data_IF_344703847947
#
_entry.id   IF_344703847947
#
_cell.length_a   1.000
_cell.length_b   1.000
_cell.length_c   1.000
_cell.angle_alpha   90.00
_cell.angle_beta   90.00
_cell.angle_gamma   90.00
#
_symmetry.space_group_name_H-M   'P 1'
#
loop_
_entity.id
_entity.type
_entity.pdbx_description
1 polymer ?
#
# COMPACT_ATOMS: atom_id res chain seq x y z
N UNK A 1 23.60 -21.39 -14.13
CA UNK A 1 22.14 -21.39 -13.78
C UNK A 1 21.85 -20.75 -12.74
N UNK A 2 21.49 -20.04 -12.13
CA UNK A 2 21.26 -19.51 -10.53
C UNK A 2 19.59 -20.97 -10.38
N UNK A 3 19.70 -21.39 -9.33
CA UNK A 3 18.66 -22.49 -9.39
C UNK A 3 17.42 -21.45 -8.48
N UNK A 4 16.34 -21.37 -9.30
CA UNK A 4 15.29 -20.44 -8.65
C UNK A 4 14.32 -21.18 -8.00
N UNK A 5 14.19 -20.59 -6.98
CA UNK A 5 12.98 -21.31 -5.88
C UNK A 5 11.23 -20.63 -6.61
N UNK A 6 10.26 -21.71 -6.43
CA UNK A 6 9.70 -20.78 -7.29
C UNK A 6 8.40 -20.60 -5.87
N UNK A 7 8.23 -19.17 -6.41
CA UNK A 7 6.99 -18.44 -5.29
C UNK A 7 5.65 -18.60 -5.81
N UNK A 8 5.15 -19.63 -5.55
CA UNK A 8 4.10 -20.14 -6.62
C UNK A 8 2.46 -18.83 -6.01
N UNK A 9 2.73 -18.77 -4.99
CA UNK A 9 0.80 -18.10 -4.22
C UNK A 9 1.55 -16.46 -3.77
N UNK A 10 0.66 -16.17 -3.92
CA UNK A 10 0.19 -14.49 -3.58
C UNK A 10 -1.00 -14.23 -2.99
N UNK A 11 -0.55 -13.25 -1.48
CA UNK A 11 -1.77 -12.38 -1.37
C UNK A 11 -1.06 -11.24 -1.10
N UNK A 12 -1.62 -9.79 -1.98
CA UNK A 12 -1.60 -8.41 -2.35
C UNK A 12 -1.94 -7.94 -0.86
N UNK A 13 -1.30 -7.94 0.25
CA UNK A 13 -2.15 -7.50 1.53
C UNK A 13 -2.03 -5.80 1.43
N UNK A 14 -1.53 -5.15 0.35
CA UNK A 14 -1.86 -4.21 -0.09
C UNK A 14 -2.09 -3.37 -1.10
N UNK A 15 -2.92 -2.78 -2.08
CA UNK A 15 -2.80 -2.32 -3.14
C UNK A 15 -4.00 -1.88 -3.32
N UNK A 16 -4.54 -0.93 -4.33
CA UNK A 16 -5.34 -0.04 -4.75
C UNK A 16 -5.89 -0.45 -5.72
N UNK A 17 -7.11 0.01 -6.48
CA UNK A 17 -8.00 -0.26 -7.64
C UNK A 17 -7.04 0.21 -8.80
N UNK A 18 -7.78 -0.04 -10.03
CA UNK A 18 -7.13 0.55 -11.53
C UNK A 18 -8.33 1.33 -11.84
N UNK A 19 -7.82 2.39 -12.70
CA UNK A 19 -8.55 3.19 -13.21
C UNK A 19 -9.40 2.81 -14.36
N UNK A 20 -10.76 3.22 -14.45
CA UNK A 20 -11.10 2.53 -15.46
C UNK A 20 -11.61 3.43 -16.59
N UNK A 21 -10.74 4.41 -17.01
CA UNK A 21 -10.68 5.77 -17.77
C UNK A 21 -9.04 5.56 -18.62
N UNK A 22 -9.22 5.42 -20.14
CA UNK A 22 -8.14 5.17 -20.76
C UNK A 22 -6.84 6.67 -20.42
N UNK A 23 -5.70 6.28 -20.57
CA UNK A 23 -4.67 7.51 -20.03
C UNK A 23 -4.26 7.88 -21.68
N UNK A 24 -3.43 9.18 -21.88
CA UNK A 24 -2.61 9.52 -22.94
C UNK A 24 -1.31 9.18 -22.72
N UNK A 25 -0.15 9.74 -23.32
CA UNK A 25 1.09 9.18 -22.51
C UNK A 25 1.65 10.07 -21.78
N UNK A 26 1.40 11.37 -21.65
CA UNK A 26 1.88 11.40 -20.73
C UNK A 26 1.51 11.75 -19.03
N UNK A 27 0.34 11.38 -19.27
CA UNK A 27 -0.59 11.29 -18.43
C UNK A 27 -0.48 9.57 -17.60
N UNK A 28 -0.24 8.72 -18.68
CA UNK A 28 0.33 7.03 -17.99
C UNK A 28 1.74 7.28 -17.32
N UNK A 29 2.43 7.94 -18.43
CA UNK A 29 3.97 8.44 -18.01
C UNK A 29 3.93 8.70 -16.44
N UNK A 30 3.47 9.90 -16.30
CA UNK A 30 3.45 10.91 -14.73
C UNK A 30 2.44 9.75 -13.73
N UNK A 31 2.09 8.83 -13.98
CA UNK A 31 1.45 7.70 -12.91
C UNK A 31 2.46 6.52 -12.94
N UNK A 32 4.01 6.31 -13.59
CA UNK A 32 4.92 6.03 -13.75
C UNK A 32 5.74 6.37 -12.76
N UNK A 33 6.12 7.54 -12.33
CA UNK A 33 6.56 8.78 -11.23
C UNK A 33 5.80 8.06 -9.77
N UNK A 34 6.58 8.49 -8.66
CA UNK A 34 5.91 8.47 -7.63
C UNK A 34 6.01 10.11 -7.65
N UNK A 35 6.18 11.16 -7.75
CA UNK A 35 5.47 12.28 -7.20
C UNK A 35 4.22 12.66 -8.37
N UNK A 36 3.93 11.54 -8.84
CA UNK A 36 2.71 12.21 -10.11
C UNK A 36 2.94 13.13 -10.71
N UNK A 37 4.14 13.81 -11.15
CA UNK A 37 4.66 14.85 -11.64
C UNK A 37 4.85 14.39 -13.42
N UNK A 38 4.96 15.40 -14.02
CA UNK A 38 5.32 15.04 -15.83
C UNK A 38 6.42 14.98 -15.20
N UNK A 39 7.52 14.03 -16.53
CA UNK A 39 8.77 14.09 -16.87
C UNK A 39 9.68 15.48 -17.02
N UNK A 40 10.80 15.96 -16.61
CA UNK A 40 11.45 17.40 -17.09
C UNK A 40 11.80 16.97 -18.64
N UNK A 41 11.94 18.07 -19.14
CA UNK A 41 12.00 18.03 -20.62
C UNK A 41 12.93 17.36 -21.01
N UNK A 42 12.66 16.26 -22.03
CA UNK A 42 13.88 15.53 -22.70
C UNK A 42 13.99 13.97 -21.91
N UNK A 43 13.73 13.98 -20.24
CA UNK A 43 13.32 12.68 -20.25
C UNK A 43 11.97 11.83 -19.92
N UNK A 44 12.12 10.78 -19.38
CA UNK A 44 10.60 10.25 -19.92
C UNK A 44 10.88 8.88 -18.15
N UNK A 45 9.84 8.81 -17.54
CA UNK A 45 9.48 7.92 -16.77
C UNK A 45 9.53 6.12 -17.14
N UNK A 46 9.66 6.13 -18.55
CA UNK A 46 9.90 4.57 -19.10
C UNK A 46 11.30 4.65 -18.87
N UNK A 47 12.24 5.48 -18.84
CA UNK A 47 13.55 5.00 -18.11
C UNK A 47 13.87 5.54 -16.81
N UNK A 48 12.97 4.39 -16.19
CA UNK A 48 12.87 4.28 -14.69
C UNK A 48 13.60 2.34 -14.01
N UNK A 49 14.02 2.12 -13.24
CA UNK A 49 13.31 0.88 -13.05
C UNK A 49 12.26 0.22 -12.97
N UNK A 50 11.08 1.23 -12.23
CA UNK A 50 9.55 0.73 -12.76
C UNK A 50 9.20 0.62 -14.69
N UNK A 51 9.46 1.83 -14.84
CA UNK A 51 9.66 1.83 -16.66
C UNK A 51 9.89 0.68 -17.18
N UNK A 52 11.28 -0.05 -17.28
CA UNK A 52 12.08 -0.89 -17.68
C UNK A 52 11.53 -1.64 -17.43
N UNK A 53 10.77 -1.96 -16.40
CA UNK A 53 10.01 -3.16 -15.43
C UNK A 53 8.97 -3.64 -16.35
N UNK A 54 8.16 -2.33 -16.69
CA UNK A 54 6.91 -2.55 -17.68
C UNK A 54 7.04 -2.76 -18.73
N UNK A 55 8.17 -2.25 -19.61
CA UNK A 55 8.47 -2.57 -20.98
C UNK A 55 8.61 -4.14 -21.13
N UNK A 56 9.17 -4.46 -20.12
CA UNK A 56 9.86 -6.18 -19.91
C UNK A 56 8.46 -6.89 -20.12
N UNK A 57 7.54 -6.85 -19.14
CA UNK A 57 6.60 -7.71 -18.72
C UNK A 57 5.10 -7.37 -19.55
N UNK A 58 4.70 -6.34 -19.54
CA UNK A 58 3.75 -5.91 -19.92
C UNK A 58 3.18 -6.25 -21.86
N UNK A 59 4.01 -5.34 -22.39
CA UNK A 59 4.00 -5.86 -23.75
C UNK A 59 3.52 -7.12 -24.51
N UNK A 60 4.15 -8.39 -23.85
CA UNK A 60 3.83 -9.72 -24.10
C UNK A 60 2.50 -10.41 -23.54
N UNK A 61 2.08 -9.40 -22.60
CA UNK A 61 0.38 -10.03 -22.32
C UNK A 61 -0.37 -9.37 -23.08
N UNK A 62 0.15 -8.56 -23.82
CA UNK A 62 -0.94 -7.30 -24.74
C UNK A 62 -0.73 -7.98 -26.62
N UNK A 63 0.42 -8.90 -26.40
CA UNK A 63 0.84 -9.41 -27.73
C UNK A 63 1.76 -8.92 -28.98
N UNK A 64 2.60 -7.88 -28.08
CA UNK A 64 3.91 -6.80 -28.34
C UNK A 64 5.23 -7.70 -27.75
N UNK A 65 6.36 -7.50 -28.33
CA UNK A 65 7.49 -8.00 -28.30
C UNK A 65 7.82 -6.98 -26.66
N UNK A 66 8.80 -7.64 -26.08
CA UNK A 66 8.97 -7.14 -24.62
C UNK A 66 9.82 -5.81 -25.18
N UNK A 67 10.05 -4.49 -24.48
CA UNK A 67 10.75 -3.75 -25.02
C UNK A 67 10.09 -2.82 -26.07
N UNK A 68 9.49 -2.98 -26.67
CA UNK A 68 8.65 -2.38 -27.82
C UNK A 68 8.46 -0.65 -26.77
N UNK A 69 8.60 -0.17 -28.21
CA UNK A 69 8.65 1.73 -27.86
C UNK A 69 7.15 2.08 -27.28
N UNK A 70 6.77 2.97 -26.13
CA UNK A 70 6.33 3.07 -25.39
C UNK A 70 5.21 3.05 -26.00
N UNK A 71 4.51 4.52 -27.45
CA UNK A 71 4.16 4.82 -27.82
C UNK A 71 3.30 3.61 -28.77
N UNK A 72 4.00 2.63 -29.04
CA UNK A 72 3.22 1.61 -29.16
C UNK A 72 2.83 0.34 -28.40
N UNK A 73 2.91 0.54 -27.63
CA UNK A 73 2.38 -0.29 -26.29
C UNK A 73 0.80 0.69 -25.40
N UNK A 74 0.92 1.78 -26.18
CA UNK A 74 0.25 2.79 -25.59
C UNK A 74 -1.37 2.76 -26.74
N UNK A 75 -0.81 2.27 -27.59
CA UNK A 75 -1.67 2.23 -28.53
C UNK A 75 -2.29 1.23 -28.61
N UNK A 76 -1.56 -0.13 -28.25
CA UNK A 76 -2.54 -1.34 -28.04
C UNK A 76 -2.99 -1.54 -26.69
N UNK A 77 -2.75 -0.90 -25.92
CA UNK A 77 -3.73 -0.78 -24.75
C UNK A 77 -5.06 -0.02 -25.00
N UNK A 78 -4.90 1.46 -26.35
CA UNK A 78 -6.14 1.85 -26.55
C UNK A 78 -6.89 0.84 -27.53
N UNK A 79 -6.71 0.09 -28.04
CA UNK A 79 -6.95 -0.55 -29.07
C UNK A 79 -8.01 -1.91 -28.07
N UNK A 80 -7.58 -2.06 -27.46
CA UNK A 80 -7.88 -3.48 -26.48
C UNK A 80 -8.80 -2.58 -25.24
N UNK A 81 -9.11 -1.69 -25.25
CA UNK A 81 -9.72 -0.57 -24.10
C UNK A 81 -9.05 -1.27 -22.99
N UNK A 82 -9.44 -0.59 -21.84
CA UNK A 82 -9.01 -0.34 -20.25
C UNK A 82 -9.50 -1.76 -19.75
N UNK A 83 -11.01 -2.44 -19.76
CA UNK A 83 -11.34 -3.28 -19.04
C UNK A 83 -10.56 -4.95 -19.60
N UNK A 84 -10.47 -5.14 -20.91
CA UNK A 84 -9.44 -6.12 -21.57
C UNK A 84 -7.95 -6.28 -20.84
N UNK A 85 -7.67 -5.05 -21.26
CA UNK A 85 -6.20 -4.41 -20.85
C UNK A 85 -5.71 -5.14 -18.63
N UNK A 86 -6.63 -4.35 -18.12
CA UNK A 86 -6.50 -4.52 -17.07
C UNK A 86 -6.77 -6.30 -16.75
N UNK A 87 -7.81 -6.53 -16.77
CA UNK A 87 -7.85 -8.12 -17.28
C UNK A 87 -6.75 -9.15 -17.30
N UNK A 88 -6.27 -8.89 -18.67
CA UNK A 88 -4.86 -9.62 -19.07
C UNK A 88 -3.96 -9.38 -18.09
N UNK A 89 -3.72 -8.04 -17.88
CA UNK A 89 -2.46 -7.93 -16.77
C UNK A 89 -2.71 -8.51 -15.29
N UNK A 90 -3.72 -8.37 -14.29
CA UNK A 90 -3.93 -8.56 -12.98
C UNK A 90 -3.86 -9.87 -13.47
N UNK A 91 -4.40 -10.52 -14.39
CA UNK A 91 -4.86 -12.28 -13.75
C UNK A 91 -3.49 -12.39 -14.38
N UNK A 92 -2.51 -12.32 -15.08
CA UNK A 92 -1.25 -12.33 -15.22
C UNK A 92 -0.21 -12.11 -13.98
N UNK A 93 -0.90 -11.63 -12.77
CA UNK A 93 -0.02 -11.13 -11.45
C UNK A 93 0.10 -13.01 -10.89
N UNK A 94 -1.11 -13.42 -10.87
CA UNK A 94 -1.02 -14.77 -10.01
C UNK A 94 -0.60 -14.34 -8.56
N UNK A 95 -1.88 -13.65 -8.33
CA UNK A 95 -1.90 -13.28 -7.01
C UNK A 95 -3.82 -13.70 -6.52
N UNK A 96 -3.59 -14.39 -5.62
CA UNK A 96 -5.30 -15.24 -4.64
C UNK A 96 -5.48 -14.42 -4.52
N UNK A 97 -5.53 -13.65 -4.10
CA UNK A 97 -5.60 -12.21 -2.74
C UNK A 97 -5.26 -11.40 -3.26
N UNK A 98 -6.47 -10.15 -3.52
CA UNK A 98 -6.11 -8.06 -3.14
C UNK A 98 -6.90 -7.67 -2.17
N UNK A 99 -5.78 -7.45 -0.98
CA UNK A 99 -6.69 -6.63 -0.17
C UNK A 99 -6.44 -5.07 -0.71
N UNK A 100 -7.53 -3.97 -0.95
CA UNK A 100 -7.97 -3.23 -1.93
C UNK A 100 -8.22 -2.33 -0.80
N UNK A 101 -7.44 -1.30 -0.69
CA UNK A 101 -7.29 0.76 -0.09
C UNK A 101 -8.08 1.00 -1.05
N UNK A 102 -9.22 1.50 -0.53
CA UNK A 102 -10.24 2.58 -1.04
C UNK A 102 -10.04 3.81 -1.39
N UNK A 103 -9.37 4.30 -0.17
CA UNK A 103 -8.86 5.31 0.07
C UNK A 103 -8.17 6.86 -0.71
N UNK A 104 -8.09 5.99 -2.39
CA UNK A 104 -7.44 6.76 -3.05
C UNK A 104 -8.91 7.44 -3.72
N UNK A 105 -7.98 9.09 -4.17
CA UNK A 105 -9.70 9.71 -4.52
C UNK A 105 -9.31 9.02 -6.01
N UNK A 106 -10.16 9.21 -7.12
CA UNK A 106 -10.44 9.24 -8.56
C UNK A 106 -11.09 7.76 -8.66
N UNK A 107 -11.80 7.89 -10.04
CA UNK A 107 -12.56 6.93 -10.25
C UNK A 107 -11.65 5.55 -10.67
N UNK A 108 -11.73 4.41 -9.61
CA UNK A 108 -10.59 3.64 -9.25
C UNK A 108 -11.74 2.19 -9.45
N UNK A 109 -11.55 1.04 -9.68
CA UNK A 109 -12.23 0.05 -9.44
C UNK A 109 -12.46 -0.67 -7.82
N UNK A 110 -13.43 -0.62 -7.54
CA UNK A 110 -13.50 -1.40 -6.15
C UNK A 110 -12.88 -2.59 -6.11
N UNK A 111 -13.32 -3.45 -4.69
CA UNK A 111 -13.04 -4.68 -4.44
C UNK A 111 -13.60 -5.89 -5.21
N UNK A 112 -15.01 -5.33 -5.44
CA UNK A 112 -15.78 -6.89 -6.55
C UNK A 112 -15.04 -6.91 -8.14
N UNK A 113 -14.80 -5.38 -8.26
CA UNK A 113 -14.79 -5.23 -9.71
C UNK A 113 -12.81 -5.69 -9.79
N UNK A 114 -12.15 -5.68 -8.87
CA UNK A 114 -11.05 -6.38 -8.51
C UNK A 114 -10.72 -7.29 -8.82
N UNK A 115 -11.94 -8.49 -8.27
CA UNK A 115 -11.89 -9.44 -7.80
C UNK A 115 -12.09 -10.38 -9.25
N UNK A 116 -13.17 -9.29 -9.83
CA UNK A 116 -13.87 -10.00 -11.60
C UNK A 116 -13.22 -9.99 -12.41
N UNK A 117 -11.97 -8.54 -12.59
CA UNK A 117 -10.86 -8.44 -13.16
C UNK A 117 -9.68 -9.63 -13.39
N UNK A 118 -8.98 -9.50 -12.03
CA UNK A 118 -8.00 -10.56 -11.82
C UNK A 118 -8.30 -12.09 -11.64
N UNK A 119 -9.90 -12.48 -11.89
CA UNK A 119 -10.51 -13.87 -11.51
C UNK A 119 -9.57 -14.30 -9.80
N UNK A 120 -9.54 -13.76 -8.70
CA UNK A 120 -9.11 -13.96 -8.11
C UNK A 120 -10.19 -13.46 -6.52
N UNK A 121 -9.71 -13.56 -5.46
CA UNK A 121 -10.52 -12.95 -4.15
C UNK A 121 -10.37 -11.36 -4.21
N UNK A 122 -10.62 -10.92 -3.51
CA UNK A 122 -10.40 -8.87 -3.27
C UNK A 122 -11.32 -8.97 -2.17
N UNK A 123 -10.68 -8.09 -1.19
CA UNK A 123 -11.42 -7.74 0.14
C UNK A 123 -10.48 -6.24 0.77
N UNK A 124 -11.89 -5.68 1.45
CA UNK A 124 -11.61 -4.09 1.73
C UNK A 124 -10.51 -3.74 2.65
N UNK A 125 -9.92 -2.62 2.48
CA UNK A 125 -9.28 -2.42 3.52
C UNK A 125 -9.47 -0.77 3.51
N UNK A 126 -9.72 -0.38 4.81
CA UNK A 126 -10.77 0.97 5.20
C UNK A 126 -9.77 1.74 5.82
N UNK A 127 -9.08 2.89 4.68
CA UNK A 127 -8.78 4.29 5.29
C UNK A 127 -9.35 5.19 6.42
N UNK A 128 -8.78 4.90 7.37
CA UNK A 128 -9.33 6.10 8.68
C UNK A 128 -9.33 7.23 8.11
N UNK A 129 -8.56 7.99 7.50
CA UNK A 129 -8.64 9.57 7.07
C UNK A 129 -9.80 9.91 6.23
N UNK A 130 -10.13 8.98 5.56
CA UNK A 130 -10.98 9.02 4.44
C UNK A 130 -12.65 8.76 4.85
N UNK A 131 -12.49 7.59 6.47
CA UNK A 131 -13.35 7.96 6.70
C UNK A 131 -14.08 8.97 7.93
N UNK A 132 -13.12 9.26 8.13
CA UNK A 132 -13.17 10.55 9.43
C UNK A 132 -13.68 11.30 8.39
N UNK A 133 -13.43 11.45 6.69
CA UNK A 133 -13.43 12.67 6.55
C UNK A 133 -15.20 13.05 6.21
N UNK A 134 -15.41 11.65 5.50
CA UNK A 134 -17.15 10.81 5.26
C UNK A 134 -17.91 11.35 6.37
N UNK A 135 -17.51 11.10 7.76
CA UNK A 135 -18.32 11.33 9.13
C UNK A 135 -18.57 12.81 9.21
N UNK A 136 -17.37 13.17 8.97
CA UNK A 136 -17.47 14.87 9.11
C UNK A 136 -18.70 15.44 8.11
N UNK A 137 -18.29 15.03 7.05
CA UNK A 137 -19.47 15.76 5.91
C UNK A 137 -20.99 15.29 6.47
N UNK A 138 -21.09 14.33 7.20
CA UNK A 138 -22.67 14.30 7.89
C UNK A 138 -22.80 14.57 9.02
N UNK A 139 -22.48 15.02 9.86
CA UNK A 139 -22.37 15.33 10.80
C UNK A 139 -22.53 16.74 11.82
N UNK A 140 -23.24 17.43 12.09
CA UNK A 140 -23.93 18.58 12.13
C UNK A 140 -22.95 19.17 13.55
N UNK A 141 -22.27 18.32 14.42
CA UNK A 141 -21.58 19.05 15.94
C UNK A 141 -20.37 18.51 16.19
N UNK A 142 -19.45 18.90 17.02
CA UNK A 142 -18.49 18.31 17.23
C UNK A 142 -19.46 16.89 18.56
N UNK A 143 -19.99 17.02 18.65
CA UNK A 143 -20.45 15.82 19.65
C UNK A 143 -20.84 14.64 18.94
N UNK A 144 -21.99 15.01 17.81
CA UNK A 144 -22.75 14.08 16.91
C UNK A 144 -21.57 13.74 16.19
N UNK A 145 -20.31 14.07 15.62
CA UNK A 145 -19.07 13.80 15.27
C UNK A 145 -18.47 12.52 15.65
N UNK A 146 -17.82 12.59 17.24
CA UNK A 146 -17.31 11.68 17.64
C UNK A 146 -17.66 10.47 18.22
N UNK A 147 -19.34 10.91 18.20
CA UNK A 147 -20.23 9.51 18.39
C UNK A 147 -20.06 8.95 17.21
N UNK A 148 -20.51 9.41 16.05
CA UNK A 148 -20.87 8.63 14.45
C UNK A 148 -18.83 8.24 13.89
N UNK A 149 -18.19 8.95 14.48
CA UNK A 149 -16.77 8.49 13.83
C UNK A 149 -16.17 6.85 14.61
N UNK A 150 -16.84 7.02 16.18
CA UNK A 150 -16.72 5.60 17.01
C UNK A 150 -17.58 4.56 16.20
N UNK A 151 -19.07 4.96 15.73
CA UNK A 151 -20.10 3.95 15.33
C UNK A 151 -19.30 3.66 14.11
N UNK A 152 -18.85 4.43 13.59
CA UNK A 152 -18.65 4.31 11.99
C UNK A 152 -17.12 3.64 11.64
N UNK A 153 -16.21 3.84 12.56
CA UNK A 153 -15.11 2.68 12.95
C UNK A 153 -15.25 1.21 13.02
N UNK A 154 -16.82 1.10 14.23
CA UNK A 154 -16.83 -0.30 14.40
C UNK A 154 -18.11 -0.66 13.50
N UNK A 155 -18.47 0.16 12.69
CA UNK A 155 -19.99 -0.72 11.73
C UNK A 155 -18.55 -1.05 10.58
N UNK A 156 -17.37 -0.45 9.66
CA UNK A 156 -16.70 -0.75 9.15
C UNK A 156 -15.56 -2.19 9.26
N UNK A 157 -15.65 -2.23 10.64
CA UNK A 157 -14.76 -3.44 10.77
C UNK A 157 -15.85 -4.56 10.55
N UNK A 158 -17.07 -4.77 10.97
CA UNK A 158 -18.02 -5.61 10.74
C UNK A 158 -17.74 -6.23 9.09
N UNK A 159 -17.00 -5.63 8.18
CA UNK A 159 -16.55 -5.91 6.65
C UNK A 159 -15.46 -5.52 6.04
N UNK A 160 -14.69 -5.16 6.65
CA UNK A 160 -13.31 -4.64 6.45
C UNK A 160 -12.10 -5.54 7.17
N UNK A 161 -11.31 -5.92 5.80
CA UNK A 161 -10.20 -6.80 6.76
C UNK A 161 -8.91 -6.19 7.15
N UNK A 162 -9.33 -4.69 7.50
CA UNK A 162 -7.93 -3.98 7.79
C UNK A 162 -8.16 -2.68 7.86
N UNK A 163 -7.66 -2.19 8.79
CA UNK A 163 -7.49 -0.38 8.37
C UNK A 163 -6.06 0.12 8.34
N UNK A 164 -5.97 0.94 7.44
CA UNK A 164 -4.76 1.76 7.43
C UNK A 164 -4.64 3.00 7.52
N UNK A 165 -3.79 3.61 7.93
CA UNK A 165 -3.57 5.19 8.51
C UNK A 165 -1.94 5.82 8.24
N UNK A 166 -2.11 6.86 7.44
CA UNK A 166 -0.93 7.29 7.31
C UNK A 166 0.02 7.62 9.17
N UNK A 167 1.25 7.78 9.07
CA UNK A 167 1.70 7.93 10.18
C UNK A 167 2.59 8.83 10.30
N UNK A 168 2.94 9.82 8.89
CA UNK A 168 3.76 11.17 8.76
C UNK A 168 2.44 12.15 8.47
N UNK A 169 3.06 13.14 9.05
CA UNK A 169 2.14 14.63 9.16
C UNK A 169 3.24 15.65 8.28
N UNK A 170 2.24 16.70 7.71
CA UNK A 170 3.45 17.56 7.07
C UNK A 170 4.23 18.78 7.88
N UNK A 171 5.37 19.01 7.83
CA UNK A 171 6.07 19.82 8.71
C UNK A 171 6.66 20.47 7.54
N UNK A 172 7.49 21.41 8.51
CA UNK A 172 8.59 22.31 7.78
C UNK A 172 9.29 21.91 8.09
N UNK A 173 10.21 21.41 6.49
CA UNK A 173 11.46 20.58 6.06
C UNK A 173 10.92 19.07 5.64
N UNK A 174 9.59 18.84 5.84
CA UNK A 174 9.29 17.84 4.86
C UNK A 174 7.86 16.83 5.59
N UNK A 175 7.74 15.59 5.68
CA UNK A 175 7.16 15.14 6.44
C UNK A 175 7.53 14.28 7.67
N UNK A 176 6.78 14.71 8.67
CA UNK A 176 7.34 13.90 10.17
C UNK A 176 6.84 12.93 10.48
N UNK A 177 7.44 11.86 11.40
CA UNK A 177 6.80 11.06 11.74
C UNK A 177 5.73 11.27 13.49
N UNK A 178 4.45 11.09 13.43
CA UNK A 178 3.84 11.61 14.77
C UNK A 178 2.09 10.53 15.13
N UNK A 179 3.15 9.56 15.57
CA UNK A 179 1.91 8.62 16.32
C UNK A 179 2.33 8.71 17.87
N UNK A 180 1.62 9.33 18.29
CA UNK A 180 1.04 8.97 20.14
C UNK A 180 0.95 7.25 20.61
N UNK A 181 1.80 6.87 21.77
CA UNK A 181 1.96 6.00 22.44
C UNK A 181 0.51 5.80 23.30
N UNK A 182 -0.30 6.85 23.07
CA UNK A 182 -1.43 6.62 24.26
C UNK A 182 -2.87 7.63 23.27
N UNK A 183 -4.32 7.33 23.50
CA UNK A 183 -5.50 8.01 22.81
C UNK A 183 -5.69 9.47 23.62
N UNK A 184 -5.36 10.14 22.77
CA UNK A 184 -5.73 11.52 23.26
C UNK A 184 -7.01 11.62 24.40
N UNK A 185 -6.67 12.27 25.69
CA UNK A 185 -7.67 12.64 26.17
C UNK A 185 -9.02 13.33 25.53
N UNK A 186 -9.96 13.15 26.57
CA UNK A 186 -11.75 13.42 25.88
C UNK A 186 -11.90 15.22 25.68
N UNK A 187 -11.27 15.72 26.70
CA UNK A 187 -11.10 17.22 26.00
C UNK A 187 -10.43 17.44 25.39
N UNK A 188 -9.44 16.98 25.08
CA UNK A 188 -8.46 17.93 23.89
C UNK A 188 -9.04 17.10 22.77
N UNK A 189 -9.26 16.04 22.48
CA UNK A 189 -10.00 14.99 21.56
C UNK A 189 -11.04 16.32 20.84
N UNK A 190 -12.22 16.64 22.01
CA UNK A 190 -13.37 17.78 21.34
C UNK A 190 -12.81 18.82 20.63
N UNK A 191 -11.75 19.42 21.43
CA UNK A 191 -10.81 20.70 20.92
C UNK A 191 -10.59 20.74 19.33
N UNK A 192 -9.48 19.53 19.24
CA UNK A 192 -9.37 19.18 18.20
C UNK A 192 -10.09 18.91 17.12
N UNK A 193 -10.90 17.95 17.02
CA UNK A 193 -12.00 17.68 16.36
C UNK A 193 -12.69 19.39 16.04
N UNK A 194 -13.03 20.08 16.84
CA UNK A 194 -13.88 21.09 16.81
C UNK A 194 -13.06 22.18 15.78
N UNK A 195 -11.65 22.36 16.00
CA UNK A 195 -10.63 23.12 15.09
C UNK A 195 -10.53 22.66 13.83
N UNK A 196 -10.80 20.93 13.49
CA UNK A 196 -10.74 20.08 12.44
C UNK A 196 -11.86 20.49 11.32
N UNK A 197 -12.73 20.53 11.98
CA UNK A 197 -14.21 20.41 11.39
C UNK A 197 -14.81 22.22 10.79
N UNK A 198 -14.38 22.94 11.94
CA UNK A 198 -13.91 24.54 11.53
C UNK A 198 -13.58 24.73 10.21
N UNK A 199 -12.09 24.43 10.23
CA UNK A 199 -10.97 24.13 8.97
C UNK A 199 -12.01 23.61 7.44
N UNK A 200 -12.42 22.71 7.90
CA UNK A 200 -13.24 21.76 6.48
C UNK A 200 -14.39 22.70 6.18
N UNK A 201 -14.94 23.20 6.74
CA UNK A 201 -16.11 24.01 6.18
C UNK A 201 -15.60 25.58 5.53
N UNK A 202 -14.62 25.94 6.27
CA UNK A 202 -13.49 26.95 5.75
C UNK A 202 -13.38 26.83 4.07
N UNK A 203 -12.72 25.55 4.16
CA UNK A 203 -12.06 25.07 2.66
C UNK A 203 -13.21 24.41 1.68
N UNK A 204 -14.40 23.89 2.38
CA UNK A 204 -15.86 23.94 1.65
C UNK A 204 -16.16 25.40 0.72
N UNK A 205 -16.32 26.14 1.80
CA UNK A 205 -16.71 27.87 1.43
C UNK A 205 -15.82 28.48 0.59
N UNK A 206 -14.85 27.94 0.84
CA UNK A 206 -13.56 29.34 -0.27
C UNK A 206 -13.73 28.60 -1.71
N UNK A 207 -13.67 26.40 -1.75
CA UNK A 207 -13.93 25.96 -3.27
C UNK A 207 -15.45 26.81 -3.46
N UNK A 208 -16.45 26.84 -2.77
CA UNK A 208 -17.72 27.11 -3.33
C UNK A 208 -17.29 28.75 -3.95
N UNK A 209 -16.56 29.47 -4.01
CA UNK A 209 -16.35 30.72 -4.50
C UNK A 209 -15.28 31.08 -5.30
N UNK A 210 -14.76 30.06 -6.27
CA UNK A 210 -14.22 29.74 -7.48
C UNK A 210 -12.92 29.00 -7.57
N UNK A 211 -12.92 29.02 -9.13
CA UNK A 211 -11.62 27.75 -9.13
C UNK A 211 -10.03 28.07 -8.50
N UNK A 212 -9.45 29.08 -7.92
CA UNK A 212 -8.63 29.09 -7.28
C UNK A 212 -8.24 28.27 -5.58
N UNK A 213 -9.20 27.25 -5.31
CA UNK A 213 -8.74 26.79 -4.52
C UNK A 213 -8.03 25.40 -5.04
N UNK A 214 -6.40 25.38 -3.99
CA UNK A 214 -5.69 24.02 -4.44
C UNK A 214 -6.67 22.88 -3.73
N UNK A 215 -7.05 22.19 -4.30
CA UNK A 215 -7.47 21.16 -4.28
C UNK A 215 -7.28 20.17 -3.49
N UNK A 216 -6.87 20.17 -2.17
CA UNK A 216 -5.67 19.39 -1.27
C UNK A 216 -6.75 19.54 -0.38
N UNK A 217 -7.71 18.53 0.39
CA UNK A 217 -8.25 18.79 1.60
C UNK A 217 -7.75 18.58 2.55
N UNK A 218 -8.20 19.71 3.55
CA UNK A 218 -7.82 19.21 4.77
C UNK A 218 -7.34 18.21 5.61
N UNK A 219 -5.90 17.74 5.92
CA UNK A 219 -5.40 16.67 6.28
C UNK A 219 -5.89 16.84 7.64
N UNK A 220 -6.96 15.66 8.17
CA UNK A 220 -6.84 15.15 9.79
C UNK A 220 -5.98 15.43 10.33
N UNK A 221 -6.62 16.04 11.96
CA UNK A 221 -5.30 16.41 12.60
C UNK A 221 -4.46 15.50 13.24
N UNK A 222 -3.58 15.05 13.54
CA UNK A 222 -2.64 14.24 13.56
C UNK A 222 -3.34 13.79 15.30
N UNK A 223 -3.85 14.47 16.35
CA UNK A 223 -4.30 13.81 17.81
C UNK A 223 -5.73 13.56 17.24
N UNK A 224 -6.43 13.26 16.39
CA UNK A 224 -7.56 12.98 15.99
C UNK A 224 -7.46 11.40 14.90
N UNK A 225 -6.40 11.29 14.29
CA UNK A 225 -6.04 10.22 13.78
C UNK A 225 -5.13 9.15 15.00
N UNK A 226 -4.56 9.60 15.64
CA UNK A 226 -4.31 8.88 17.45
C UNK A 226 -5.43 8.25 17.92
N UNK A 227 -7.04 8.78 17.67
CA UNK A 227 -8.28 8.75 18.44
C UNK A 227 -8.54 7.60 17.88
N UNK A 228 -8.32 7.68 16.29
CA UNK A 228 -8.72 6.53 15.16
C UNK A 228 -8.51 5.60 15.22
N UNK A 229 -6.52 5.66 15.24
CA UNK A 229 -6.16 4.59 15.25
C UNK A 229 -6.22 3.55 16.95
N UNK A 230 -6.25 3.87 17.74
CA UNK A 230 -6.66 3.66 18.92
C UNK A 230 -8.41 2.60 18.72
N UNK A 231 -8.88 3.88 18.18
CA UNK A 231 -10.54 3.53 18.13
C UNK A 231 -10.39 1.84 17.32
N UNK A 232 -9.52 1.70 15.97
CA UNK A 232 -9.21 0.44 14.70
C UNK A 232 -8.88 -0.30 15.45
N UNK A 233 -8.02 -0.51 16.43
CA UNK A 233 -6.73 -1.09 17.00
C UNK A 233 -8.05 -2.42 17.77
N UNK A 234 -8.85 -1.17 18.70
CA UNK A 234 -10.03 -2.02 19.54
C UNK A 234 -10.93 -3.24 19.17
N UNK A 235 -11.15 -3.14 17.74
CA UNK A 235 -11.74 -3.66 17.11
C UNK A 235 -11.13 -4.95 16.78
N UNK A 236 -10.41 -4.97 16.62
CA UNK A 236 -9.22 -6.15 16.66
C UNK A 236 -8.71 -6.59 15.20
N UNK A 237 -9.10 -5.91 14.25
CA UNK A 237 -8.43 -5.85 12.92
C UNK A 237 -6.66 -5.43 12.93
N UNK A 238 -6.07 -5.71 11.81
CA UNK A 238 -5.30 -5.57 12.03
C UNK A 238 -5.19 -3.85 11.16
N UNK A 239 -4.34 -3.02 11.56
CA UNK A 239 -3.70 -1.73 11.45
C UNK A 239 -2.36 -1.64 10.59
N UNK A 240 -2.89 -1.23 9.63
CA UNK A 240 -1.57 -0.60 8.38
C UNK A 240 -1.10 0.81 8.57
N UNK A 241 0.22 0.97 9.32
CA UNK A 241 0.68 1.87 9.27
C UNK A 241 1.45 2.48 7.71
N UNK A 242 0.76 3.14 7.44
CA UNK A 242 1.85 3.85 5.91
C UNK A 242 2.86 4.81 6.32
N UNK A 243 4.16 4.63 5.67
CA UNK A 243 5.46 5.01 6.68
C UNK A 243 5.69 6.47 5.52
N UNK A 244 5.05 6.69 4.31
CA UNK A 244 5.80 8.00 3.94
C UNK A 244 7.31 7.57 3.74
N UNK A 245 8.22 8.76 4.20
CA UNK A 245 9.33 8.52 4.12
C UNK A 245 9.93 8.62 5.39
N UNK A 246 8.98 8.33 6.56
CA UNK A 246 9.29 8.44 7.71
C UNK A 246 10.49 7.19 8.40
N UNK A 247 11.42 7.63 9.42
CA UNK A 247 11.96 6.52 9.51
C UNK A 247 11.00 5.55 10.62
N UNK A 248 10.88 3.96 10.49
CA UNK A 248 9.94 3.23 11.48
C UNK A 248 10.74 3.25 12.69
N UNK A 249 11.84 3.50 12.89
CA UNK A 249 12.58 3.57 14.48
C UNK A 249 12.19 4.05 15.25
N UNK A 250 11.08 5.26 14.62
CA UNK A 250 10.59 6.07 15.52
C UNK A 250 8.64 5.94 16.17
N UNK A 251 8.83 5.22 15.52
CA UNK A 251 7.10 4.09 16.29
C UNK A 251 7.69 2.97 17.07
N UNK A 252 8.72 2.70 17.87
CA UNK A 252 9.01 2.18 18.68
C UNK A 252 8.32 2.27 20.21
N UNK A 253 8.09 3.43 20.85
CA UNK A 253 7.30 3.93 21.86
C UNK A 253 5.38 3.26 21.47
N UNK A 254 5.76 3.57 20.46
CA UNK A 254 4.04 2.96 20.06
C UNK A 254 3.61 1.57 19.87
N UNK A 255 4.70 0.95 19.05
CA UNK A 255 4.47 -0.49 18.99
C UNK A 255 5.17 -1.39 20.59
N UNK A 256 5.54 -0.27 21.42
CA UNK A 256 5.67 -1.23 22.68
C UNK A 256 4.46 -0.85 23.54
N UNK A 257 3.85 -0.15 23.40
CA UNK A 257 2.30 0.59 24.01
C UNK A 257 1.40 -0.24 23.72
N UNK A 258 1.36 -0.86 21.92
CA UNK A 258 0.56 -1.53 21.29
C UNK A 258 0.52 -3.10 21.75
N UNK A 259 1.26 -3.60 22.25
CA UNK A 259 1.58 -4.91 22.87
C UNK A 259 0.89 -5.20 23.39
N UNK A 260 0.00 -6.54 23.42
CA UNK A 260 -0.87 -7.50 24.32
C UNK A 260 -2.42 -6.35 23.92
N UNK A 261 -2.31 -5.48 22.82
CA UNK A 261 -3.99 -5.00 22.70
C UNK A 261 -4.63 -5.98 21.70
N UNK A 262 -3.99 -7.18 20.92
CA UNK A 262 -5.19 -8.31 20.37
C UNK A 262 -5.02 -7.66 18.89
N UNK A 263 -3.94 -6.74 18.28
CA UNK A 263 -4.62 -6.10 16.96
C UNK A 263 -2.75 -6.04 16.80
N UNK A 264 -2.64 -6.83 15.28
CA UNK A 264 -1.21 -7.17 14.29
C UNK A 264 -0.80 -5.10 13.63
N UNK A 265 -0.34 -5.33 14.02
CA UNK A 265 0.56 -3.72 13.38
C UNK A 265 1.28 -4.14 12.03
N UNK A 266 1.31 -3.68 11.22
CA UNK A 266 2.05 -4.04 9.34
C UNK A 266 2.32 -2.44 8.91
N UNK A 267 3.85 -2.57 9.02
CA UNK A 267 4.71 -1.39 8.39
C UNK A 267 4.68 -1.51 7.05
N UNK A 268 3.66 -0.59 6.50
CA UNK A 268 3.82 -0.34 5.01
C UNK A 268 4.71 0.49 4.64
N UNK A 269 5.59 0.25 3.01
CA UNK A 269 6.47 0.97 2.23
C UNK A 269 7.71 1.28 3.34
N UNK A 270 8.51 0.52 3.87
CA UNK A 270 9.52 1.09 4.93
C UNK A 270 10.67 1.17 3.54
N UNK A 271 11.21 1.05 2.14
CA UNK A 271 11.71 1.97 2.02
C UNK A 271 11.87 3.18 1.50
N UNK A 272 13.12 3.99 1.95
CA UNK A 272 14.66 3.49 2.27
C UNK A 272 15.33 3.06 3.33
N UNK A 273 14.16 2.95 4.84
CA UNK A 273 14.53 2.83 5.82
C UNK A 273 13.46 1.15 6.37
N UNK A 274 13.97 0.11 4.82
CA UNK A 274 13.77 -0.97 5.46
C UNK A 274 14.04 -2.14 6.59
N UNK A 275 15.87 -1.74 6.74
CA UNK A 275 16.37 -2.32 7.78
C UNK A 275 15.98 -1.84 9.31
N UNK A 276 15.31 -0.47 9.41
CA UNK A 276 14.93 -0.60 11.00
C UNK A 276 13.17 -0.84 10.63
N UNK A 277 12.61 -1.24 9.76
CA UNK A 277 11.24 -1.40 9.41
C UNK A 277 11.48 -3.28 9.76
N UNK A 278 12.20 -3.90 9.60
CA UNK A 278 12.73 -5.21 9.89
C UNK A 278 13.46 -5.77 11.29
N UNK A 279 13.97 -4.66 10.87
CA UNK A 279 14.29 -4.72 12.96
C UNK A 279 13.20 -4.39 14.05
N UNK A 280 12.47 -3.25 13.67
CA UNK A 280 11.06 -3.61 14.51
C UNK A 280 10.09 -4.21 14.34
N UNK A 281 10.12 -5.08 13.46
CA UNK A 281 9.17 -6.04 13.44
C UNK A 281 9.50 -7.74 13.98
N UNK A 282 10.97 -7.55 13.76
CA UNK A 282 11.84 -8.30 14.62
C UNK A 282 11.89 -8.92 16.04
N UNK A 283 11.57 -7.13 16.75
CA UNK A 283 11.61 -5.98 18.16
C UNK A 283 10.51 -6.88 19.21
N UNK A 284 9.04 -6.82 18.01
CA UNK A 284 7.82 -6.44 18.78
C UNK A 284 7.03 -7.96 17.73
N UNK A 285 6.39 -8.57 18.60
CA UNK A 285 5.66 -9.87 18.20
C UNK A 285 4.41 -9.48 17.32
N UNK A 286 3.76 -8.43 17.45
CA UNK A 286 2.34 -8.37 16.68
C UNK A 286 2.52 -7.21 15.68
N UNK A 287 4.28 -6.64 15.42
CA UNK A 287 4.30 -5.91 14.51
C UNK A 287 4.95 -6.62 13.05
N UNK A 288 4.91 -6.41 11.80
CA UNK A 288 5.22 -6.85 10.41
C UNK A 288 5.70 -6.01 9.83
N UNK A 289 6.58 -6.59 8.94
CA UNK A 289 7.05 -5.43 7.82
C UNK A 289 6.96 -6.34 6.60
N UNK A 290 6.00 -5.09 5.58
CA UNK A 290 5.90 -5.33 4.52
C UNK A 290 6.53 -4.89 3.21
N UNK A 291 7.05 -5.52 2.73
CA UNK A 291 7.75 -5.62 1.23
C UNK A 291 7.80 -3.99 0.54
N UNK A 292 6.31 -3.85 0.11
CA UNK A 292 5.71 -2.87 -0.53
C UNK A 292 6.28 -2.86 -1.82
N UNK A 293 6.40 -1.49 -2.05
CA UNK A 293 6.78 -1.24 -3.27
C UNK A 293 8.50 -1.49 -3.65
N UNK A 294 9.18 -1.95 -2.99
CA UNK A 294 10.50 -1.91 -3.17
C UNK A 294 11.06 -2.97 -4.30
N UNK A 295 10.21 -4.12 -4.91
CA UNK A 295 10.76 -4.57 -5.75
C UNK A 295 10.39 -3.92 -7.18
N UNK A 296 9.19 -3.03 -7.19
CA UNK A 296 9.14 -2.48 -8.37
C UNK A 296 10.08 -1.17 -8.41
N UNK A 297 10.08 -0.76 -7.58
CA UNK A 297 11.26 0.96 -7.39
C UNK A 297 12.29 0.08 -7.28
N UNK A 298 12.68 -1.16 -6.80
CA UNK A 298 14.44 -1.07 -6.83
C UNK A 298 15.06 -1.93 -8.16
N UNK A 299 14.27 -2.57 -8.85
CA UNK A 299 14.18 -3.13 -10.08
C UNK A 299 15.44 -4.50 -9.87
N UNK A 300 16.57 -4.07 -10.86
CA UNK A 300 17.54 -5.27 -11.02
C UNK A 300 18.15 -5.23 -9.48
N UNK A 301 18.29 -4.29 -8.28
CA UNK A 301 18.72 -4.91 -7.04
C UNK A 301 17.70 -5.22 -5.62
N UNK A 302 16.79 -5.42 -6.32
CA UNK A 302 15.34 -6.12 -5.65
C UNK A 302 15.76 -6.66 -5.24
N UNK A 303 16.59 -7.63 -5.20
CA UNK A 303 17.07 -9.20 -4.36
C UNK A 303 17.96 -9.08 -3.47
N UNK A 304 18.63 -7.77 -3.78
CA UNK A 304 20.15 -7.07 -2.60
C UNK A 304 18.74 -6.61 -1.82
N UNK A 305 18.14 -5.59 -1.54
CA UNK A 305 17.02 -5.18 -0.92
C UNK A 305 16.11 -5.99 -0.22
N UNK A 306 15.70 -7.28 -0.93
CA UNK A 306 14.78 -8.43 -0.10
C UNK A 306 16.22 -9.22 1.32
N UNK A 307 17.55 -9.69 0.27
CA UNK A 307 18.49 -10.10 1.24
C UNK A 307 18.31 -9.11 2.56
N UNK A 308 18.48 -7.92 2.44
CA UNK A 308 18.63 -6.99 4.03
C UNK A 308 17.92 -6.96 4.54
N UNK A 309 16.91 -7.39 4.59
CA UNK A 309 15.38 -7.41 5.00
C UNK A 309 15.33 -8.57 5.75
N UNK A 310 15.65 -9.78 4.98
CA UNK A 310 15.63 -11.21 5.27
C UNK A 310 16.57 -11.78 6.96
N UNK A 311 17.95 -10.85 6.59
CA UNK A 311 19.10 -10.75 7.72
C UNK A 311 18.20 -10.63 9.13
N UNK A 312 17.17 -9.73 8.90
CA UNK A 312 16.75 -8.65 10.50
C UNK A 312 15.02 -9.09 10.88
N UNK A 313 14.33 -9.41 10.12
CA UNK A 313 13.29 -9.54 10.27
C UNK A 313 13.22 -11.49 10.68
N UNK A 314 12.30 -12.06 11.35
CA UNK A 314 11.88 -12.87 11.33
C UNK A 314 11.28 -13.57 9.83
N UNK A 315 11.21 -14.82 9.33
CA UNK A 315 10.14 -14.64 7.96
C UNK A 315 9.14 -14.98 8.30
N UNK A 316 8.62 -15.34 9.23
CA UNK A 316 7.06 -15.63 9.84
C UNK A 316 6.50 -13.96 9.85
N UNK A 317 6.95 -12.73 9.73
CA UNK A 317 6.65 -11.84 9.97
C UNK A 317 7.15 -10.55 8.99
N UNK A 318 7.17 -11.26 7.65
CA UNK A 318 7.31 -10.57 6.35
C UNK A 318 6.17 -10.73 5.70
N UNK A 319 5.59 -9.66 4.80
CA UNK A 319 4.77 -9.59 3.81
C UNK A 319 4.66 -9.32 2.43
N UNK A 320 4.35 -9.29 1.87
CA UNK A 320 4.01 -9.26 0.41
C UNK A 320 2.91 -8.26 0.12
N UNK A 321 3.15 -6.76 -0.31
CA UNK A 321 2.11 -6.47 -1.58
C UNK A 321 2.88 -5.65 -2.59
N UNK A 322 1.93 -5.39 -3.38
CA UNK A 322 3.08 -4.46 -4.59
C UNK A 322 2.59 -3.47 -4.17
N UNK A 323 1.86 -2.78 -3.46
CA UNK A 323 1.43 -1.40 -3.13
C UNK A 323 1.19 -0.46 -4.37
N UNK A 324 0.37 -1.59 -5.41
CA UNK A 324 -0.18 -0.67 -6.66
C UNK A 324 -0.93 -0.12 -7.04
N UNK A 325 -1.11 0.98 -7.80
CA UNK A 325 -2.41 1.95 -7.86
C UNK A 325 -2.80 2.40 -9.40
N UNK A 326 -3.98 2.90 -9.34
CA UNK A 326 -4.16 2.74 -10.64
C UNK A 326 -3.74 2.29 -12.19
N UNK A 327 -2.74 1.61 -12.00
CA UNK A 327 -2.42 1.06 -13.21
C UNK A 327 -1.88 -0.11 -12.75
N UNK A 328 -2.73 -0.99 -13.82
CA UNK A 328 -2.69 -2.74 -13.75
C UNK A 328 -1.15 -3.33 -14.01
N UNK A 329 -0.43 -2.10 -15.04
CA UNK A 329 1.14 -2.46 -15.14
C UNK A 329 1.49 -2.58 -13.67
N UNK A 330 0.90 -1.59 -13.10
CA UNK A 330 2.08 -1.58 -11.84
C UNK A 330 2.15 -3.12 -10.51
N UNK A 331 0.72 -3.48 -10.80
CA UNK A 331 0.00 -4.71 -9.74
C UNK A 331 1.25 -6.27 -10.64
N UNK A 332 1.00 -6.00 -11.87
CA UNK A 332 1.78 -7.25 -12.31
C UNK A 332 2.92 -6.84 -12.42
N UNK A 333 3.93 -5.57 -12.34
CA UNK A 333 5.71 -5.73 -12.27
C UNK A 333 5.82 -6.29 -10.72
N UNK A 334 4.89 -5.47 -9.99
CA UNK A 334 5.08 -5.86 -8.58
C UNK A 334 5.20 -7.05 -8.08
N UNK A 335 4.18 -7.71 -8.80
CA UNK A 335 3.87 -9.38 -8.34
C UNK A 335 5.44 -10.11 -9.00
N UNK A 336 5.80 -10.09 -10.31
CA UNK A 336 7.04 -10.31 -11.00
C UNK A 336 8.30 -9.90 -10.50
N UNK A 337 8.38 -8.44 -10.39
CA UNK A 337 9.42 -8.44 -9.28
C UNK A 337 9.43 -8.98 -8.16
N UNK A 338 9.17 -9.23 -7.27
CA UNK A 338 8.96 -9.74 -6.13
C UNK A 338 9.54 -11.48 -6.13
N UNK A 339 8.79 -12.26 -7.47
CA UNK A 339 8.71 -13.06 -7.51
C UNK A 339 10.59 -13.71 -8.19
N UNK A 340 10.89 -12.86 -8.78
CA UNK A 340 11.91 -13.00 -9.60
C UNK A 340 13.10 -12.89 -8.23
N UNK A 341 13.43 -11.27 -7.62
CA UNK A 341 13.77 -11.02 -6.48
C UNK A 341 13.51 -12.01 -5.36
N UNK A 342 12.94 -12.61 -4.83
CA UNK A 342 12.94 -13.60 -3.78
C UNK A 342 13.79 -14.76 -4.32
N UNK A 343 12.88 -15.46 -5.36
CA UNK A 343 13.43 -16.52 -5.98
C UNK A 343 15.06 -16.86 -6.06
N UNK A 344 15.76 -15.62 -6.43
CA UNK A 344 16.89 -15.82 -6.85
C UNK A 344 17.57 -15.56 -5.11
N UNK A 345 17.21 -15.22 -4.69
CA UNK A 345 17.80 -14.69 -2.85
C UNK A 345 17.80 -16.22 -2.90
N UNK A 346 16.50 -16.91 -2.60
CA UNK A 346 16.08 -17.85 -2.20
C UNK A 346 17.31 -19.39 -2.43
N UNK A 347 16.92 -19.17 -4.27
CA UNK A 347 18.06 -20.27 -4.86
C UNK A 347 19.46 -19.90 -4.54
N UNK A 348 19.80 -18.92 -4.57
CA UNK A 348 21.71 -18.14 -4.53
C UNK A 348 21.28 -18.92 -3.03
N UNK A 349 21.08 -18.53 -1.62
CA UNK A 349 21.45 -19.81 -0.82
C UNK A 349 21.76 -21.43 -0.91
N UNK A 350 20.47 -21.76 -1.24
CA UNK A 350 20.41 -23.26 -2.26
C UNK A 350 21.33 -23.73 -2.46
N UNK A 351 21.99 -22.95 -3.79
CA UNK A 351 22.92 -22.85 -4.04
C UNK A 351 24.35 -23.33 -3.25
N UNK A 352 24.61 -22.07 -2.30
CA UNK A 352 25.71 -21.74 -1.76
C UNK A 352 25.80 -23.07 -0.37
N UNK A 353 24.58 -23.82 -0.38
CA UNK A 353 24.45 -25.07 0.62
C UNK A 353 23.94 -24.55 2.25
N UNK A 354 24.16 -22.85 1.79
CA UNK A 354 23.59 -22.39 2.69
C UNK A 354 22.11 -22.94 3.79
N UNK A 355 20.87 -23.20 2.45
CA UNK A 355 19.40 -23.51 3.00
C UNK A 355 19.39 -24.59 2.22
N UNK A 356 18.34 -25.46 2.90
CA UNK A 356 18.00 -26.54 1.85
C UNK A 356 16.55 -26.16 0.67
N UNK A 357 16.66 -27.02 0.14
CA UNK A 357 15.28 -26.82 -1.23
C UNK A 357 14.24 -26.50 -0.21
N UNK A 358 13.58 -27.62 0.26
CA UNK A 358 12.65 -27.48 0.69
C UNK A 358 12.24 -26.20 1.67
N UNK A 359 13.34 -26.17 2.81
CA UNK A 359 13.03 -24.64 3.98
C UNK A 359 12.64 -23.37 3.29
N UNK A 360 13.80 -23.09 1.47
CA UNK A 360 13.44 -22.03 0.60
C UNK A 360 12.21 -22.12 0.45
N UNK A 361 11.73 -23.46 0.03
CA UNK A 361 10.25 -23.41 -0.62
C UNK A 361 9.04 -22.84 0.32
N UNK A 362 9.22 -23.62 1.72
CA UNK A 362 8.48 -23.33 2.96
C UNK A 362 8.44 -21.68 3.21
N UNK A 363 10.14 -20.80 2.93
CA UNK A 363 10.00 -19.60 3.59
C UNK A 363 9.94 -18.62 2.08
N UNK A 364 9.60 -18.87 0.67
CA UNK A 364 8.63 -18.55 -0.62
C UNK A 364 7.33 -18.35 -0.11
N UNK A 365 6.90 -19.65 0.27
CA UNK A 365 5.03 -19.45 0.88
C UNK A 365 4.63 -18.94 2.10
N UNK A 366 5.72 -19.39 2.82
CA UNK A 366 5.47 -18.17 4.04
C UNK A 366 5.05 -16.35 4.16
N UNK A 367 6.26 -15.91 3.43
CA UNK A 367 6.45 -14.42 2.73
C UNK A 367 5.61 -14.35 1.74
N UNK A 368 5.33 -15.23 0.36
CA UNK A 368 4.47 -14.86 -0.62
C UNK A 368 3.01 -14.81 -0.30
N UNK A 369 2.48 -15.55 0.84
CA UNK A 369 0.75 -15.67 1.01
C UNK A 369 0.70 -16.10 2.53
N UNK A 370 1.74 -16.99 3.17
CA UNK A 370 1.21 -17.85 4.60
C UNK A 370 1.03 -16.66 5.50
N UNK A 371 1.90 -15.83 5.75
CA UNK A 371 1.80 -14.66 6.98
C UNK A 371 0.58 -13.73 6.53
N UNK A 372 0.32 -13.70 5.38
CA UNK A 372 -0.60 -12.81 5.00
C UNK A 372 -2.25 -13.42 5.39
N UNK A 373 -2.42 -14.31 4.82
CA UNK A 373 -3.54 -15.43 5.44
C UNK A 373 -3.50 -15.56 6.80
N UNK A 374 -2.32 -15.70 7.92
CA UNK A 374 -2.49 -15.50 9.37
C UNK A 374 -3.30 -13.94 9.47
N UNK A 375 -2.44 -13.49 9.24
CA UNK A 375 -2.48 -11.78 9.76
C UNK A 375 -3.65 -11.50 9.26
N UNK A 376 -4.58 -11.38 8.15
CA UNK A 376 -5.63 -10.98 8.22
C UNK A 376 -6.46 -12.25 7.58
N UNK A 377 -6.79 -13.30 8.98
CA UNK A 377 -7.71 -14.06 8.87
C UNK A 377 -8.17 -14.41 7.75
N UNK A 378 -7.47 -14.58 6.77
CA UNK A 378 -8.36 -15.52 5.19
C UNK A 378 -7.77 -16.79 4.66
N UNK A 379 -8.88 -17.56 4.38
CA UNK A 379 -8.78 -18.81 3.82
C UNK A 379 -7.91 -19.43 3.04
#
# INVERSE_FOLDING_TARGET
MTDTVPVADLVDQNCHGVLRTELGLGTFEARLGAARAPAAPGTTFFDTQTGFAVRRWCPPLLGLEAHCPPAHYLARRRELGVAETSRRLLRATGVSVHLVDTGLPGDLTGPAEMASAAGSEAREIVRLEILAEHVADTSGTVDAFLVNLGEAVHTAASSAVAFTSAVTVASVGGEALRVAPEPPGPVRLRVVAGRWLARREEERLAARRGPGGRGGGVRVEPELLDHLRWSAMACGLPLQLRLGAADPARLADFAAATEGHGCDLVLLHGYPHHRQAAALAGRHPHVYADLGTVPARTGARAAGVLAEILELAPFGKLLFSSGARELPELHLVGARQFREALGRVLGGWVTDGAWTRQDAARVATMIGSGNARRVYGLE
#
